data_IF_917995092037
#
_entry.id   IF_917995092037
#
_cell.length_a   1.000
_cell.length_b   1.000
_cell.length_c   1.000
_cell.angle_alpha   90.00
_cell.angle_beta   90.00
_cell.angle_gamma   90.00
#
_symmetry.space_group_name_H-M   'P 1'
#
loop_
_entity.id
_entity.type
_entity.pdbx_description
1 polymer ?
#
# COMPACT_ATOMS: atom_id res chain seq x y z
N UNK A 1 -8.74 -22.54 43.33
CA UNK A 1 -9.58 -21.10 42.55
C UNK A 1 -8.95 -21.27 41.33
N UNK A 2 -9.31 -21.50 40.21
CA UNK A 2 -8.85 -21.26 38.30
C UNK A 2 -9.67 -19.97 38.02
N UNK A 3 -9.18 -18.93 37.79
CA UNK A 3 -9.47 -18.05 37.38
C UNK A 3 -9.22 -17.51 35.90
N UNK A 4 -10.25 -17.86 34.88
CA UNK A 4 -10.43 -17.70 33.57
C UNK A 4 -10.61 -16.57 33.74
N UNK A 5 -9.24 -16.34 32.22
CA UNK A 5 -9.37 -14.67 31.79
C UNK A 5 -10.37 -14.64 30.77
N UNK A 6 -11.56 -14.21 31.12
CA UNK A 6 -12.59 -13.47 29.83
C UNK A 6 -11.95 -12.57 28.45
N UNK A 7 -11.51 -13.26 27.29
CA UNK A 7 -11.51 -13.00 26.27
C UNK A 7 -12.24 -11.72 25.84
N UNK A 8 -11.83 -10.41 26.35
CA UNK A 8 -12.24 -8.82 25.59
C UNK A 8 -12.05 -8.88 24.81
N UNK A 9 -13.98 -9.35 23.76
CA UNK A 9 -14.15 -9.21 22.40
C UNK A 9 -14.12 -7.96 22.32
N UNK A 10 -13.04 -7.23 21.83
CA UNK A 10 -12.75 -6.24 20.80
C UNK A 10 -13.54 -6.23 19.61
N UNK A 11 -14.73 -6.10 19.28
CA UNK A 11 -15.51 -5.69 17.82
C UNK A 11 -14.67 -4.23 17.37
N UNK A 12 -13.63 -4.68 16.33
CA UNK A 12 -12.98 -4.10 15.14
C UNK A 12 -14.53 -3.35 14.34
N UNK A 13 -14.19 -2.09 14.04
CA UNK A 13 -15.22 -1.09 13.73
C UNK A 13 -15.63 -1.93 12.51
N UNK A 14 -15.02 -2.95 11.82
CA UNK A 14 -15.19 -3.67 10.59
C UNK A 14 -16.66 -4.42 10.66
N UNK A 15 -17.47 -4.21 10.85
CA UNK A 15 -18.88 -5.23 11.39
C UNK A 15 -19.72 -5.85 9.94
N UNK A 16 -18.81 -5.99 8.71
CA UNK A 16 -19.01 -6.66 7.23
C UNK A 16 -17.76 -6.95 6.74
N UNK A 17 -17.56 -8.41 6.49
CA UNK A 17 -16.77 -8.33 5.27
C UNK A 17 -16.76 -7.41 4.36
N UNK A 18 -16.30 -6.19 3.80
CA UNK A 18 -16.20 -5.57 2.45
C UNK A 18 -16.83 -6.24 1.45
N UNK A 19 -17.58 -6.09 0.58
CA UNK A 19 -17.42 -6.72 -0.61
C UNK A 19 -16.39 -6.25 -1.58
N UNK A 20 -15.94 -7.76 -2.55
CA UNK A 20 -14.52 -7.09 -3.83
C UNK A 20 -14.78 -6.31 -4.38
N UNK A 21 -16.08 -5.62 -4.53
CA UNK A 21 -16.98 -4.28 -5.38
C UNK A 21 -16.62 -3.22 -4.01
N UNK A 22 -16.48 -3.10 -3.64
CA UNK A 22 -15.68 -1.99 -2.65
C UNK A 22 -14.97 -2.10 -1.80
N UNK A 23 -14.16 -2.97 -1.98
CA UNK A 23 -12.96 -2.60 -1.67
C UNK A 23 -12.11 -1.99 -3.33
N UNK A 24 -12.71 -2.87 -4.31
CA UNK A 24 -12.01 -1.97 -5.56
C UNK A 24 -12.30 -0.68 -5.70
N UNK A 25 -13.53 0.08 -5.85
CA UNK A 25 -14.27 1.46 -5.62
C UNK A 25 -13.02 2.43 -4.47
N UNK A 26 -12.95 2.20 -3.63
CA UNK A 26 -12.18 2.67 -2.24
C UNK A 26 -10.74 2.53 -2.75
N UNK A 27 -9.68 1.48 -3.21
CA UNK A 27 -8.83 1.69 -3.94
C UNK A 27 -8.52 2.59 -5.08
N UNK A 28 -9.90 2.65 -6.06
CA UNK A 28 -9.96 3.73 -6.48
C UNK A 28 -9.99 5.07 -6.74
N UNK A 29 -10.66 5.59 -5.19
CA UNK A 29 -10.72 6.45 -5.02
C UNK A 29 -9.67 6.71 -4.57
N UNK A 30 -9.17 5.80 -3.20
CA UNK A 30 -7.79 6.38 -2.93
C UNK A 30 -6.57 6.56 -4.04
N UNK A 31 -6.70 6.07 -4.78
CA UNK A 31 -5.41 6.66 -6.14
C UNK A 31 -5.85 7.75 -6.69
N UNK A 32 -7.16 8.08 -7.00
CA UNK A 32 -7.53 8.90 -7.88
C UNK A 32 -7.11 10.04 -6.35
N UNK A 33 -7.33 10.26 -5.17
CA UNK A 33 -6.96 11.10 -4.19
C UNK A 33 -5.67 11.14 -4.30
N UNK A 34 -4.33 10.17 -4.65
CA UNK A 34 -3.05 10.58 -4.63
C UNK A 34 -2.40 11.01 -5.94
N UNK A 35 -3.43 10.41 -7.21
CA UNK A 35 -2.74 11.58 -8.34
C UNK A 35 -3.69 13.20 -7.94
N UNK A 36 -4.53 13.23 -7.39
CA UNK A 36 -5.02 14.39 -7.56
C UNK A 36 -4.34 15.93 -6.80
N UNK A 37 -3.49 15.35 -5.70
CA UNK A 37 -2.49 15.77 -4.81
C UNK A 37 -1.23 16.11 -5.58
N UNK A 38 -0.93 15.41 -6.76
CA UNK A 38 0.22 15.64 -7.28
C UNK A 38 -0.13 16.32 -8.52
N UNK A 39 -1.12 16.41 -8.99
CA UNK A 39 -1.97 17.09 -10.38
C UNK A 39 -1.21 18.48 -10.70
N UNK A 40 -1.11 19.10 -10.16
CA UNK A 40 -0.66 20.56 -10.92
C UNK A 40 0.83 20.90 -10.23
N UNK A 41 1.54 19.68 -9.89
CA UNK A 41 2.86 19.44 -9.66
C UNK A 41 3.93 19.23 -10.87
N UNK A 42 5.31 19.56 -11.39
CA UNK A 42 5.89 19.27 -12.68
C UNK A 42 6.61 18.26 -11.91
N UNK A 43 7.56 17.72 -12.54
CA UNK A 43 8.63 16.60 -12.51
C UNK A 43 9.68 17.36 -11.19
N UNK A 44 9.97 18.30 -11.85
CA UNK A 44 11.21 18.84 -10.60
C UNK A 44 11.22 18.85 -9.35
N UNK A 45 9.05 19.71 -9.35
CA UNK A 45 8.83 19.78 -7.84
C UNK A 45 8.62 18.57 -7.19
N UNK A 46 8.51 17.23 -8.03
CA UNK A 46 8.11 16.31 -7.15
C UNK A 46 9.28 15.82 -6.73
N UNK A 47 10.61 15.85 -7.08
CA UNK A 47 11.95 15.61 -7.00
C UNK A 47 12.76 16.09 -5.81
N UNK A 48 11.95 17.46 -5.93
CA UNK A 48 12.57 18.50 -4.85
C UNK A 48 12.10 18.22 -3.58
N UNK A 49 13.04 18.01 -2.49
CA UNK A 49 13.33 17.61 -0.99
C UNK A 49 13.61 18.98 -0.31
N UNK A 50 11.98 19.16 0.16
CA UNK A 50 11.53 20.29 0.61
C UNK A 50 12.67 20.73 2.03
N UNK A 51 12.43 19.40 3.03
CA UNK A 51 12.81 19.53 3.94
C UNK A 51 13.43 18.37 4.42
N UNK A 52 14.96 18.07 5.49
CA UNK A 52 15.37 16.95 5.43
C UNK A 52 14.56 15.81 6.08
N UNK A 53 13.66 16.14 7.15
CA UNK A 53 12.43 15.58 7.50
C UNK A 53 11.52 14.90 6.63
N UNK A 54 11.44 15.54 5.06
CA UNK A 54 10.57 14.94 4.49
C UNK A 54 11.17 14.03 3.21
N UNK A 55 10.23 13.35 2.51
CA UNK A 55 10.97 12.78 0.99
C UNK A 55 10.58 14.35 0.06
N UNK A 56 11.49 13.69 -1.23
CA UNK A 56 10.97 13.71 -2.25
C UNK A 56 9.26 13.31 -2.54
N UNK A 57 8.43 14.27 -3.11
CA UNK A 57 7.21 13.40 -3.27
C UNK A 57 7.17 12.29 -3.98
N UNK A 58 7.49 12.63 -5.57
CA UNK A 58 7.97 11.42 -6.16
C UNK A 58 8.52 9.73 -5.42
N UNK A 59 9.45 10.46 -4.00
CA UNK A 59 10.00 9.02 -3.51
C UNK A 59 8.56 7.93 -2.94
N UNK A 60 7.38 9.09 -2.10
CA UNK A 60 6.11 8.49 -1.68
C UNK A 60 5.20 7.95 -3.26
N UNK A 61 5.13 8.49 -3.60
CA UNK A 61 4.45 7.71 -5.20
C UNK A 61 5.07 6.49 -4.98
N UNK A 62 6.07 6.45 -5.66
CA UNK A 62 6.99 5.26 -5.78
C UNK A 62 7.02 4.23 -4.40
N UNK A 63 6.78 4.43 -3.31
CA UNK A 63 6.34 3.86 -2.60
C UNK A 63 4.99 3.03 -1.63
N UNK A 64 4.20 3.94 -2.53
CA UNK A 64 2.88 3.39 -2.26
C UNK A 64 2.98 2.62 -3.32
N UNK A 65 3.63 2.96 -4.62
CA UNK A 65 3.27 1.66 -5.77
C UNK A 65 3.82 0.21 -5.08
N UNK A 66 5.26 0.30 -4.57
CA UNK A 66 5.50 -0.86 -4.34
C UNK A 66 5.32 -1.72 -3.26
N UNK A 67 4.28 -0.42 -1.83
CA UNK A 67 4.13 -1.17 -1.24
C UNK A 67 2.79 -1.82 -1.16
N UNK A 68 1.74 -1.37 -2.41
CA UNK A 68 0.52 -1.74 -3.03
C UNK A 68 0.47 -3.38 -3.70
N UNK A 69 2.25 -3.42 -4.25
CA UNK A 69 2.07 -4.58 -4.87
C UNK A 69 3.14 -5.88 -4.33
N UNK A 70 3.40 -5.34 -3.28
CA UNK A 70 4.40 -6.10 -1.97
C UNK A 70 3.22 -6.89 -1.62
N UNK A 71 2.47 -6.15 -0.85
CA UNK A 71 0.99 -7.27 -0.17
C UNK A 71 -0.29 -7.73 -0.86
N UNK A 72 -0.27 -6.86 -1.87
CA UNK A 72 -1.29 -7.80 -2.94
C UNK A 72 -1.30 -8.18 -3.94
N UNK A 73 -0.04 -8.22 -4.63
CA UNK A 73 0.27 -9.04 -5.45
C UNK A 73 1.28 -10.28 -4.91
N UNK A 74 2.33 -10.04 -4.34
CA UNK A 74 3.73 -11.01 -3.91
C UNK A 74 2.83 -11.68 -2.69
N UNK A 75 2.35 -11.47 -1.46
CA UNK A 75 2.07 -12.17 -0.46
C UNK A 75 0.82 -12.76 0.18
N UNK A 76 0.08 -12.88 -0.88
CA UNK A 76 -1.34 -13.54 -1.10
C UNK A 76 -1.25 -14.95 -1.47
N UNK A 77 -0.40 -15.43 -1.55
CA UNK A 77 0.22 -16.94 -2.24
C UNK A 77 0.85 -17.79 -1.14
N UNK A 78 0.63 -19.03 -0.66
CA UNK A 78 2.00 -19.44 0.32
C UNK A 78 1.58 -19.13 1.75
N UNK A 79 2.96 -19.56 2.56
CA UNK A 79 3.29 -18.79 3.28
C UNK A 79 3.56 -17.42 3.18
N UNK A 80 3.10 -16.42 4.56
CA UNK A 80 3.51 -15.08 4.35
C UNK A 80 5.21 -15.22 4.93
N UNK A 81 5.75 -14.73 3.80
CA UNK A 81 7.54 -14.14 4.19
C UNK A 81 7.04 -12.75 4.15
N UNK A 82 7.94 -12.21 5.29
CA UNK A 82 8.17 -10.95 5.28
C UNK A 82 9.43 -10.54 4.28
N UNK A 83 9.02 -9.74 3.17
CA UNK A 83 9.34 -9.38 1.98
C UNK A 83 9.92 -8.15 2.41
N UNK A 84 11.48 -7.42 2.73
CA UNK A 84 11.61 -5.99 2.51
C UNK A 84 10.51 -5.56 1.69
N UNK A 85 10.39 -4.24 2.07
CA UNK A 85 10.24 -2.96 0.12
C UNK A 85 11.30 -3.23 -0.36
N UNK A 86 10.98 -3.52 -1.64
CA UNK A 86 12.37 -3.59 -2.78
C UNK A 86 12.79 -2.87 -2.87
N UNK A 87 14.44 -2.32 -2.56
CA UNK A 87 15.54 -1.37 -3.06
C UNK A 87 15.15 0.10 -2.75
N UNK A 88 15.16 0.97 -3.85
CA UNK A 88 14.83 2.51 -3.49
C UNK A 88 13.64 2.92 -2.51
N UNK A 89 12.78 2.07 -2.09
CA UNK A 89 11.55 2.67 -1.60
C UNK A 89 11.86 1.92 -0.42
N UNK A 90 12.83 1.31 -0.05
CA UNK A 90 12.85 1.21 1.68
C UNK A 90 12.89 1.98 2.33
N UNK A 91 12.45 2.06 3.64
CA UNK A 91 12.27 3.30 4.31
C UNK A 91 12.79 2.96 5.51
N UNK A 92 13.75 1.88 5.87
CA UNK A 92 14.54 1.72 6.77
C UNK A 92 16.26 1.31 5.58
N UNK A 93 16.36 1.37 4.96
CA UNK A 93 17.73 1.26 4.30
C UNK A 93 17.47 2.75 4.10
N UNK A 94 16.21 3.66 3.41
CA UNK A 94 16.85 4.94 3.04
C UNK A 94 16.08 6.09 3.67
N UNK A 95 16.99 6.91 4.87
CA UNK A 95 16.81 7.57 5.73
C UNK A 95 16.31 9.09 4.89
N UNK A 96 15.19 9.44 5.67
CA UNK A 96 14.40 10.72 4.41
C UNK A 96 15.60 11.73 4.37
N UNK A 97 16.56 12.42 4.80
CA UNK A 97 17.54 13.10 4.64
C UNK A 97 18.45 12.56 3.06
N UNK A 98 18.28 11.61 2.90
CA UNK A 98 19.46 10.58 2.04
C UNK A 98 17.92 10.74 0.50
N UNK A 99 16.84 10.62 0.86
CA UNK A 99 16.00 10.27 -0.47
C UNK A 99 16.36 10.68 -1.92
N UNK A 100 16.40 12.19 -1.70
CA UNK A 100 16.92 13.06 -2.96
C UNK A 100 18.07 12.54 -3.49
N UNK A 101 18.89 12.33 -3.17
CA UNK A 101 20.06 11.66 -4.10
C UNK A 101 20.13 10.56 -4.35
N UNK A 102 19.23 9.40 -4.62
CA UNK A 102 18.35 8.30 -4.62
C UNK A 102 18.27 8.83 -6.66
N UNK A 103 18.16 7.76 -7.81
CA UNK A 103 18.18 7.53 -8.80
C UNK A 103 16.29 7.68 -9.01
N UNK A 104 15.89 8.41 -8.53
CA UNK A 104 14.09 8.45 -8.64
C UNK A 104 13.85 8.72 -9.85
N UNK A 105 12.64 7.33 -10.47
CA UNK A 105 11.99 7.78 -11.93
C UNK A 105 11.10 8.96 -11.64
N UNK A 106 10.85 8.94 -13.46
CA UNK A 106 10.16 10.27 -13.87
C UNK A 106 8.54 9.91 -13.03
N UNK A 107 7.89 11.23 -13.01
CA UNK A 107 6.49 11.38 -12.67
C UNK A 107 5.50 10.27 -13.90
N UNK A 108 6.09 10.51 -14.86
CA UNK A 108 5.45 9.44 -16.26
C UNK A 108 5.48 7.95 -15.92
N UNK A 109 6.98 7.55 -15.56
CA UNK A 109 7.52 6.03 -15.19
C UNK A 109 6.79 6.01 -14.13
N UNK A 110 6.61 6.70 -12.96
CA UNK A 110 5.86 5.96 -11.81
C UNK A 110 4.38 6.00 -11.65
N UNK A 111 3.74 7.36 -12.64
CA UNK A 111 2.23 7.15 -13.21
C UNK A 111 2.29 5.15 -13.72
N UNK A 112 3.00 5.09 -14.67
CA UNK A 112 2.60 3.93 -15.39
C UNK A 112 2.72 2.78 -14.65
N UNK A 113 3.94 2.59 -13.82
CA UNK A 113 4.15 1.74 -12.82
C UNK A 113 2.68 1.62 -11.72
N UNK A 114 2.11 2.88 -11.35
CA UNK A 114 0.57 2.48 -10.86
C UNK A 114 -0.29 2.04 -11.36
N UNK A 115 -0.35 2.39 -12.46
CA UNK A 115 -1.72 1.33 -13.50
C UNK A 115 -1.49 0.33 -13.78
N UNK A 116 -0.35 0.14 -13.68
CA UNK A 116 0.36 -1.28 -14.29
C UNK A 116 -0.15 -2.54 -12.49
N UNK A 117 0.42 -1.87 -11.90
CA UNK A 117 0.45 -2.46 -10.08
C UNK A 117 -1.42 -2.39 -10.13
N UNK A 118 -2.11 -0.97 -10.31
CA UNK A 118 -3.55 -1.38 -9.53
C UNK A 118 -4.48 -2.40 -10.92
N UNK A 119 -4.20 -2.40 -12.28
CA UNK A 119 -4.78 -3.28 -12.71
C UNK A 119 -4.58 -4.74 -12.29
N UNK A 120 -2.92 -5.34 -11.93
CA UNK A 120 -2.97 -6.45 -11.84
C UNK A 120 -3.57 -6.91 -10.43
N UNK A 121 -3.45 -5.93 -9.50
CA UNK A 121 -4.20 -5.91 -7.98
C UNK A 121 -5.89 -6.63 -8.41
N UNK A 122 -6.49 -5.52 -8.90
CA UNK A 122 -8.07 -5.48 -9.66
C UNK A 122 -7.65 -7.27 -9.95
N UNK A 123 -7.35 -7.37 -10.79
CA UNK A 123 -7.42 -8.63 -11.93
C UNK A 123 -7.20 -9.52 -10.37
N UNK A 124 -6.28 -9.81 -9.41
CA UNK A 124 -6.17 -10.46 -8.79
C UNK A 124 -7.61 -10.23 -7.41
N UNK A 125 -8.13 -9.36 -7.39
CA UNK A 125 -9.37 -9.35 -6.09
C UNK A 125 -10.77 -9.87 -7.20
N UNK A 126 -10.52 -9.77 -7.75
CA UNK A 126 -11.49 -11.04 -8.88
C UNK A 126 -11.46 -12.28 -8.22
N UNK A 127 -10.71 -12.59 -7.91
CA UNK A 127 -10.43 -14.40 -8.01
C UNK A 127 -9.96 -14.87 -6.74
N UNK A 128 -9.79 -13.63 -5.47
CA UNK A 128 -9.23 -13.79 -4.30
C UNK A 128 -10.07 -14.58 -3.76
N UNK A 129 -10.00 -15.82 -3.01
CA UNK A 129 -11.07 -16.27 -1.86
C UNK A 129 -10.30 -15.31 -0.67
N UNK A 130 -11.59 -15.01 -0.05
CA UNK A 130 -11.34 -14.78 1.24
C UNK A 130 -11.11 -15.56 2.69
N UNK A 131 -10.63 -15.97 3.28
CA UNK A 131 -10.33 -17.59 4.09
C UNK A 131 -9.67 -16.91 5.38
N UNK A 132 -11.00 -17.18 6.56
CA UNK A 132 -10.72 -17.04 7.80
C UNK A 132 -9.12 -17.24 8.64
N UNK A 133 -8.93 -18.55 7.96
CA UNK A 133 -7.44 -19.28 8.31
C UNK A 133 -6.46 -18.33 7.60
N UNK A 134 -6.52 -17.50 7.07
CA UNK A 134 -5.30 -16.24 6.51
C UNK A 134 -5.29 -15.20 7.26
N UNK A 135 -4.72 -15.11 8.10
CA UNK A 135 -4.63 -13.93 8.63
C UNK A 135 -5.01 -12.37 8.25
N UNK A 136 -3.97 -12.26 6.32
CA UNK A 136 -4.12 -11.45 5.60
C UNK A 136 -5.27 -11.37 4.82
N UNK A 137 -5.87 -12.31 4.89
CA UNK A 137 -7.56 -12.58 4.03
C UNK A 137 -9.00 -12.32 4.34
N UNK A 138 -8.44 -12.80 5.88
CA UNK A 138 -9.70 -12.15 6.93
C UNK A 138 -10.15 -11.23 7.27
N UNK A 139 -11.14 -10.72 7.12
CA UNK A 139 -12.31 -9.73 6.60
C UNK A 139 -11.69 -8.46 5.21
N UNK A 140 -10.81 -9.23 4.55
CA UNK A 140 -10.35 -8.81 3.58
C UNK A 140 -9.00 -7.31 4.27
N UNK A 141 -8.11 -8.05 5.46
CA UNK A 141 -7.41 -7.04 6.46
C UNK A 141 -6.37 -6.42 5.10
N UNK A 142 -5.86 -6.94 4.69
CA UNK A 142 -4.60 -6.71 3.95
C UNK A 142 -5.14 -5.81 2.95
N UNK A 143 -6.51 -5.45 2.39
CA UNK A 143 -7.12 -4.14 1.29
C UNK A 143 -6.95 -3.39 2.32
N UNK A 144 -7.66 -3.34 3.47
CA UNK A 144 -7.75 -2.08 4.23
C UNK A 144 -6.39 -1.88 4.95
N UNK A 145 -5.33 -2.72 5.03
CA UNK A 145 -4.17 -2.28 5.65
C UNK A 145 -3.20 -1.55 4.28
N UNK A 146 -3.65 -1.68 2.93
CA UNK A 146 -2.98 -1.06 1.99
C UNK A 146 -4.01 0.40 1.64
N UNK A 147 -5.29 0.35 2.15
CA UNK A 147 -5.96 1.32 1.87
C UNK A 147 -5.73 2.72 2.62
N UNK A 148 -4.98 2.05 4.16
CA UNK A 148 -4.68 2.89 5.39
C UNK A 148 -3.59 3.70 5.21
N UNK A 149 -2.76 2.59 4.58
CA UNK A 149 -1.12 3.47 3.74
C UNK A 149 -1.15 4.37 2.79
#
# INVERSE_FOLDING_TARGET
MTVSPSRLTTNAPYSASATKQEIARLLTEARDRTLLLISGLSDEDLHQQHDPLMSPIIWDVGHIAHFEELWLTQNLDGPIEFSEMPGLYNPFEHPRATRASLALPSLSQMTARLEEIRTRVLDRLETVEFDDRNPLLRDAYVYHMVLQH
#
